data_IF_028752062662
#
_entry.id   IF_028752062662
#
_cell.length_a   1.000
_cell.length_b   1.000
_cell.length_c   1.000
_cell.angle_alpha   90.00
_cell.angle_beta   90.00
_cell.angle_gamma   90.00
#
_symmetry.space_group_name_H-M   'P 1'
#
loop_
_entity.id
_entity.type
_entity.pdbx_description
1 polymer ?
#
# COMPACT_ATOMS: atom_id res chain seq x y z
N UNK A 1 2.92 32.21 -40.56
CA UNK A 1 3.18 33.90 -40.41
C UNK A 1 2.95 33.96 -38.80
N UNK A 2 3.72 34.53 -38.39
CA UNK A 2 3.91 34.53 -36.94
C UNK A 2 3.24 35.76 -36.25
N UNK A 3 3.09 36.82 -36.99
CA UNK A 3 2.22 38.24 -36.85
C UNK A 3 1.06 38.69 -37.70
N UNK A 4 -0.29 38.77 -37.67
CA UNK A 4 -1.24 38.51 -37.99
C UNK A 4 -1.90 40.34 -38.11
N UNK A 5 -2.74 40.83 -39.03
CA UNK A 5 -3.55 42.12 -38.35
C UNK A 5 -4.74 41.60 -38.84
N UNK A 6 -5.85 41.71 -37.52
CA UNK A 6 -7.23 40.86 -37.48
C UNK A 6 -8.02 42.10 -38.39
N UNK A 7 -9.46 41.54 -38.49
CA UNK A 7 -10.33 42.31 -39.31
C UNK A 7 -10.45 43.78 -38.46
N UNK A 8 -10.60 43.57 -36.97
CA UNK A 8 -10.98 44.74 -36.21
C UNK A 8 -9.46 45.96 -36.07
N UNK A 9 -8.78 45.73 -37.00
CA UNK A 9 -7.14 46.75 -37.43
C UNK A 9 -5.89 46.58 -36.29
N UNK A 10 -6.23 46.01 -35.39
CA UNK A 10 -5.21 45.26 -34.01
C UNK A 10 -4.21 44.60 -34.59
N UNK A 11 -3.24 43.76 -34.20
CA UNK A 11 -2.54 42.87 -34.37
C UNK A 11 -2.20 41.56 -33.60
N UNK A 12 -1.98 40.55 -34.01
CA UNK A 12 -1.48 39.47 -33.39
C UNK A 12 -0.42 38.60 -33.30
N UNK A 13 -0.04 38.32 -32.25
CA UNK A 13 1.77 37.69 -32.25
C UNK A 13 1.08 35.95 -32.28
N UNK A 14 1.58 35.51 -33.04
CA UNK A 14 1.26 33.70 -32.38
C UNK A 14 2.54 33.20 -32.87
N UNK A 15 3.47 32.56 -31.56
CA UNK A 15 4.26 32.01 -31.36
C UNK A 15 4.64 30.54 -31.20
N UNK A 16 4.84 29.84 -31.90
CA UNK A 16 5.40 28.23 -31.53
C UNK A 16 5.86 28.37 -30.17
N UNK A 17 5.88 27.73 -29.39
CA UNK A 17 6.79 27.05 -28.01
C UNK A 17 7.00 25.88 -27.61
N UNK A 18 7.39 25.04 -29.27
CA UNK A 18 7.24 23.50 -29.32
C UNK A 18 6.46 22.83 -29.42
N UNK A 19 6.30 21.78 -28.62
CA UNK A 19 5.41 20.54 -28.42
C UNK A 19 4.95 20.11 -26.75
N UNK A 20 4.10 19.70 -26.53
CA UNK A 20 4.03 19.56 -25.18
C UNK A 20 4.83 18.12 -24.71
N UNK A 21 5.75 18.54 -23.88
CA UNK A 21 6.47 16.56 -23.98
C UNK A 21 6.00 15.43 -23.42
N UNK A 22 4.67 15.58 -22.98
CA UNK A 22 4.04 14.42 -22.62
C UNK A 22 3.03 14.34 -23.90
N UNK A 23 1.71 15.33 -24.11
CA UNK A 23 0.64 15.14 -24.75
C UNK A 23 1.22 15.18 -27.08
N UNK A 24 2.77 15.82 -26.74
CA UNK A 24 2.77 15.97 -28.22
C UNK A 24 2.17 17.03 -29.07
N UNK A 25 1.27 17.88 -28.34
CA UNK A 25 0.36 18.33 -28.87
C UNK A 25 1.00 19.89 -28.75
N UNK A 26 1.40 20.98 -30.23
CA UNK A 26 1.57 21.54 -30.26
C UNK A 26 1.53 22.91 -29.47
N UNK A 27 2.48 23.25 -28.95
CA UNK A 27 2.20 24.63 -27.41
C UNK A 27 2.53 26.20 -28.67
N UNK A 28 1.85 27.19 -28.81
CA UNK A 28 1.60 28.34 -28.90
C UNK A 28 0.91 29.65 -28.01
N UNK A 29 2.04 30.32 -28.01
CA UNK A 29 2.30 31.62 -27.56
C UNK A 29 1.75 32.80 -28.22
N UNK A 30 0.16 33.05 -28.26
CA UNK A 30 -0.87 33.96 -28.25
C UNK A 30 -1.22 35.10 -27.77
N UNK A 31 -0.70 36.77 -28.57
CA UNK A 31 -0.89 37.45 -27.76
C UNK A 31 -1.59 38.72 -28.69
N UNK A 32 -2.70 39.22 -28.31
CA UNK A 32 -3.61 39.70 -29.49
C UNK A 32 -4.06 40.75 -28.92
N UNK A 33 -4.51 41.80 -29.47
CA UNK A 33 -5.12 43.25 -29.29
C UNK A 33 -3.68 44.54 -29.17
N UNK A 34 -2.50 44.07 -29.91
CA UNK A 34 -1.26 45.27 -30.13
C UNK A 34 -1.95 46.30 -30.98
N UNK A 35 -1.55 47.34 -30.86
CA UNK A 35 -2.26 48.66 -31.29
C UNK A 35 -1.03 48.84 -32.80
N UNK A 36 0.09 48.46 -33.19
CA UNK A 36 1.15 48.93 -34.42
C UNK A 36 2.03 47.45 -34.26
N UNK A 37 2.02 47.22 -36.33
CA UNK A 37 3.03 46.32 -36.30
C UNK A 37 4.33 46.14 -35.82
N UNK A 38 5.14 47.55 -35.29
CA UNK A 38 5.96 47.33 -34.44
C UNK A 38 6.06 46.98 -33.33
N UNK A 39 4.90 47.25 -32.32
CA UNK A 39 4.54 46.60 -30.84
C UNK A 39 4.53 44.94 -31.10
N UNK A 40 3.88 44.57 -32.48
CA UNK A 40 4.03 43.23 -32.37
C UNK A 40 5.46 42.49 -33.04
N UNK A 41 6.38 43.26 -33.25
CA UNK A 41 7.21 42.68 -33.84
C UNK A 41 8.27 42.70 -32.68
N UNK A 42 8.59 43.61 -31.52
CA UNK A 42 9.02 43.90 -30.50
C UNK A 42 8.62 42.77 -29.33
N UNK A 43 7.51 42.56 -29.67
CA UNK A 43 6.61 41.37 -28.40
C UNK A 43 7.48 39.72 -29.18
N UNK A 44 6.94 40.05 -30.57
CA UNK A 44 7.77 38.42 -31.04
C UNK A 44 8.74 38.23 -30.49
N UNK A 45 10.06 39.35 -31.21
CA UNK A 45 11.31 39.13 -30.40
C UNK A 45 11.46 38.52 -28.67
N UNK A 46 11.33 39.70 -28.54
CA UNK A 46 11.13 39.61 -26.57
C UNK A 46 10.80 37.74 -26.41
N UNK A 47 9.36 37.66 -27.01
CA UNK A 47 8.66 36.14 -26.66
C UNK A 47 9.76 34.90 -26.75
N UNK A 48 10.86 35.50 -28.29
CA UNK A 48 11.81 34.71 -28.80
C UNK A 48 12.93 34.61 -27.99
N UNK A 49 13.23 35.92 -27.34
CA UNK A 49 14.96 35.92 -26.82
C UNK A 49 14.40 35.63 -25.44
N UNK A 50 13.39 35.78 -24.52
CA UNK A 50 13.44 35.29 -23.26
C UNK A 50 12.50 34.39 -22.86
N UNK A 51 11.76 34.11 -23.19
CA UNK A 51 10.56 32.96 -23.22
C UNK A 51 10.70 31.96 -24.30
N UNK A 52 11.33 31.82 -24.61
CA UNK A 52 11.76 30.45 -25.72
C UNK A 52 13.37 29.69 -25.81
N UNK A 53 13.78 30.36 -24.25
CA UNK A 53 15.38 29.83 -23.84
C UNK A 53 14.79 28.28 -23.99
N UNK A 54 15.32 27.67 -25.23
CA UNK A 54 15.76 26.42 -24.92
C UNK A 54 17.04 25.89 -24.35
N UNK A 55 17.06 25.42 -23.29
CA UNK A 55 18.19 24.22 -22.77
C UNK A 55 18.14 23.63 -24.05
N UNK A 56 18.93 23.22 -24.93
CA UNK A 56 19.35 21.79 -25.85
C UNK A 56 19.97 21.16 -24.93
N UNK A 57 18.81 20.07 -24.69
CA UNK A 57 20.09 18.96 -23.62
C UNK A 57 20.13 18.20 -25.19
N UNK A 58 21.13 17.99 -25.71
CA UNK A 58 21.45 16.46 -26.69
C UNK A 58 21.09 15.57 -26.46
N UNK A 59 20.77 15.14 -24.88
CA UNK A 59 20.91 13.74 -24.90
C UNK A 59 18.64 13.57 -23.95
N UNK A 60 18.02 12.29 -24.66
CA UNK A 60 16.80 12.45 -24.27
C UNK A 60 16.71 11.47 -23.28
N UNK A 61 16.62 11.95 -21.83
CA UNK A 61 16.44 11.52 -20.68
C UNK A 61 14.66 10.86 -20.45
N UNK A 62 14.91 9.50 -20.43
CA UNK A 62 13.26 8.70 -20.38
C UNK A 62 13.34 8.37 -18.83
N UNK A 63 11.53 8.10 -18.80
CA UNK A 63 11.36 7.58 -17.38
C UNK A 63 11.78 6.16 -17.45
N UNK A 64 11.75 5.52 -18.33
CA UNK A 64 12.18 4.07 -18.44
C UNK A 64 13.98 3.99 -17.83
N UNK A 65 14.71 5.28 -18.72
CA UNK A 65 16.31 4.98 -18.12
C UNK A 65 16.59 5.10 -16.74
N UNK A 66 15.24 6.54 -16.04
CA UNK A 66 15.56 6.33 -15.08
C UNK A 66 14.91 5.19 -13.90
N UNK A 67 14.08 4.78 -14.19
CA UNK A 67 13.40 3.84 -13.63
C UNK A 67 14.32 2.47 -13.50
N UNK A 68 14.89 2.36 -14.42
CA UNK A 68 16.01 1.08 -14.13
C UNK A 68 17.17 1.16 -13.63
N UNK A 69 17.83 2.02 -13.61
CA UNK A 69 19.00 2.50 -12.65
C UNK A 69 18.10 2.65 -11.12
N UNK A 70 17.05 3.33 -10.92
CA UNK A 70 16.54 3.06 -9.48
C UNK A 70 16.60 1.66 -8.96
N UNK A 71 15.49 0.58 -10.23
CA UNK A 71 15.87 -0.58 -10.02
C UNK A 71 17.38 -1.12 -9.49
N UNK A 72 18.63 -0.97 -10.38
CA UNK A 72 19.42 -1.63 -10.10
C UNK A 72 19.85 -1.08 -8.90
N UNK A 73 19.72 0.32 -8.49
CA UNK A 73 20.57 0.76 -6.83
C UNK A 73 19.43 0.19 -5.81
N UNK A 74 18.29 -0.58 -6.43
CA UNK A 74 17.16 -1.01 -5.09
C UNK A 74 17.89 -2.53 -4.88
N UNK A 75 18.23 -3.33 -5.83
CA UNK A 75 18.58 -4.62 -6.14
C UNK A 75 19.86 -4.38 -5.43
N UNK A 76 20.72 -3.73 -5.37
CA UNK A 76 22.44 -3.09 -4.91
C UNK A 76 22.38 -3.13 -3.46
N UNK A 77 21.18 -2.64 -2.94
CA UNK A 77 20.89 -2.18 -1.78
C UNK A 77 20.59 -2.86 -0.99
N UNK A 78 19.90 -3.94 -1.52
CA UNK A 78 19.03 -5.37 -1.03
C UNK A 78 17.74 -5.24 -0.07
N UNK A 79 17.12 -4.28 -1.38
CA UNK A 79 15.71 -3.85 -1.21
C UNK A 79 14.58 -5.14 -1.45
N UNK A 80 13.45 -5.85 -0.68
CA UNK A 80 13.06 -6.88 -0.91
C UNK A 80 12.12 -6.72 -2.07
N UNK A 81 12.16 -7.94 -2.82
CA UNK A 81 11.48 -7.86 -3.85
C UNK A 81 10.13 -7.53 -3.67
N UNK A 82 9.53 -8.38 -2.72
CA UNK A 82 7.86 -7.74 -2.42
C UNK A 82 7.63 -6.26 -2.75
N UNK A 83 8.72 -4.86 -2.53
CA UNK A 83 8.87 -3.74 -2.66
C UNK A 83 9.02 -3.63 -4.03
N UNK A 84 10.11 -3.99 -4.92
CA UNK A 84 10.17 -3.60 -5.94
C UNK A 84 9.64 -4.05 -6.97
N UNK A 85 8.85 -5.10 -6.98
CA UNK A 85 7.65 -5.76 -7.44
C UNK A 85 6.27 -4.37 -7.10
N UNK A 86 6.38 -3.94 -5.95
CA UNK A 86 5.10 -2.83 -6.02
C UNK A 86 5.47 -1.74 -6.73
N UNK A 87 6.58 -1.51 -6.79
CA UNK A 87 7.37 -0.33 -7.57
C UNK A 87 7.30 -0.47 -9.09
N UNK A 88 7.38 -1.79 -9.64
CA UNK A 88 7.86 -2.17 -10.95
C UNK A 88 6.45 -1.52 -11.39
N UNK A 89 4.91 -2.60 -10.63
CA UNK A 89 3.66 -2.31 -10.91
C UNK A 89 3.04 -1.30 -10.96
N UNK A 90 3.72 -0.13 -9.94
CA UNK A 90 3.10 1.35 -10.08
C UNK A 90 3.78 1.85 -11.59
N UNK A 91 4.85 1.66 -12.00
CA UNK A 91 5.52 2.46 -12.66
C UNK A 91 4.96 1.88 -13.98
N UNK A 92 4.79 0.70 -14.13
CA UNK A 92 4.24 -0.11 -15.61
C UNK A 92 2.94 0.30 -15.74
N UNK A 93 1.65 0.63 -14.64
CA UNK A 93 0.49 1.21 -14.69
C UNK A 93 0.17 2.05 -15.19
N UNK A 94 1.26 3.35 -13.66
CA UNK A 94 0.57 4.82 -13.84
C UNK A 94 1.64 5.36 -14.82
N UNK A 95 2.93 5.15 -14.32
CA UNK A 95 3.99 6.19 -15.14
C UNK A 95 4.52 6.14 -16.15
N UNK A 96 4.98 5.37 -17.03
CA UNK A 96 5.15 4.82 -17.85
C UNK A 96 4.38 5.02 -19.36
N UNK A 97 3.09 4.84 -18.55
CA UNK A 97 2.10 5.02 -20.11
C UNK A 97 2.31 6.31 -20.59
N UNK A 98 1.95 6.92 -19.77
CA UNK A 98 1.85 8.74 -19.35
C UNK A 98 3.17 9.49 -19.61
N UNK A 99 4.69 8.91 -19.74
CA UNK A 99 5.37 9.27 -19.81
C UNK A 99 6.11 8.82 -20.84
N UNK A 100 5.60 7.81 -21.70
CA UNK A 100 6.45 7.29 -22.62
C UNK A 100 7.02 8.31 -23.90
N UNK A 101 8.00 8.14 -23.95
CA UNK A 101 9.18 8.91 -24.60
C UNK A 101 8.72 10.66 -24.55
N UNK A 102 8.48 10.73 -23.20
CA UNK A 102 9.14 11.88 -22.61
C UNK A 102 10.32 12.28 -22.26
N UNK A 103 11.15 13.41 -22.81
CA UNK A 103 11.96 14.29 -22.56
C UNK A 103 12.32 14.86 -20.99
N UNK A 104 12.67 14.26 -20.08
CA UNK A 104 12.46 14.69 -18.48
C UNK A 104 13.04 16.20 -18.65
N UNK A 105 13.98 16.27 -18.93
CA UNK A 105 14.60 17.69 -18.89
C UNK A 105 13.71 18.63 -19.00
N UNK A 106 12.80 18.40 -20.03
CA UNK A 106 11.62 19.87 -20.27
C UNK A 106 10.40 19.75 -19.64
N UNK A 107 10.45 18.87 -18.00
CA UNK A 107 9.31 18.56 -17.58
C UNK A 107 9.45 20.29 -16.68
N UNK A 108 8.40 20.22 -16.31
CA UNK A 108 8.33 21.05 -15.34
C UNK A 108 7.37 20.79 -14.32
N UNK A 109 7.15 21.86 -13.08
CA UNK A 109 6.27 21.29 -12.31
C UNK A 109 4.57 21.29 -12.75
N UNK A 110 4.13 22.13 -13.83
CA UNK A 110 2.91 22.43 -13.86
C UNK A 110 2.45 20.60 -14.94
N UNK A 111 3.21 20.62 -15.46
CA UNK A 111 3.21 18.92 -16.46
C UNK A 111 3.57 17.91 -15.13
N UNK A 112 3.17 17.87 -14.03
CA UNK A 112 3.53 17.04 -12.75
C UNK A 112 2.27 17.02 -12.28
N UNK A 113 1.97 18.24 -11.87
CA UNK A 113 0.45 18.78 -11.55
C UNK A 113 -0.59 18.05 -12.58
N UNK A 114 -0.77 18.26 -13.67
CA UNK A 114 -1.51 17.59 -15.17
C UNK A 114 -1.15 16.22 -14.90
N UNK A 115 -0.58 15.24 -14.42
CA UNK A 115 0.32 14.41 -14.68
C UNK A 115 -0.86 13.71 -12.55
N UNK A 116 -0.99 14.43 -11.96
CA UNK A 116 -1.70 14.16 -10.91
C UNK A 116 -2.94 14.20 -10.84
N UNK A 117 -3.90 15.23 -11.68
CA UNK A 117 -4.93 15.29 -11.93
C UNK A 117 -5.34 14.32 -13.04
N UNK A 118 -4.72 13.76 -14.28
CA UNK A 118 -5.09 13.25 -14.57
C UNK A 118 -4.73 11.67 -14.16
N UNK A 119 -4.49 11.53 -12.89
CA UNK A 119 -4.64 9.99 -11.80
C UNK A 119 -5.48 10.10 -11.16
N UNK A 120 -6.28 11.34 -10.48
CA UNK A 120 -7.41 11.52 -10.15
C UNK A 120 -9.28 11.07 -10.97
N UNK A 121 -8.75 11.33 -12.28
CA UNK A 121 -9.78 10.68 -13.40
C UNK A 121 -9.76 9.11 -13.64
N UNK A 122 -7.99 8.47 -13.77
CA UNK A 122 -8.03 7.49 -13.73
C UNK A 122 -8.73 6.22 -13.24
N UNK A 123 -9.39 5.35 -14.20
CA UNK A 123 -10.00 4.14 -13.51
C UNK A 123 -9.25 3.23 -12.67
N UNK A 124 -10.03 2.36 -11.92
CA UNK A 124 -8.93 1.01 -11.25
C UNK A 124 -9.19 0.06 -12.11
N UNK A 125 -8.30 -1.17 -11.95
CA UNK A 125 -8.30 -2.34 -12.85
C UNK A 125 -9.20 -2.77 -12.83
N UNK A 126 -9.42 -2.86 -11.70
CA UNK A 126 -10.72 -4.24 -10.80
C UNK A 126 -12.10 -3.50 -10.79
N UNK A 127 -12.03 -2.36 -11.32
CA UNK A 127 -13.90 -1.92 -10.76
C UNK A 127 -13.42 -0.66 -11.70
N UNK A 128 -13.73 -0.12 -13.23
CA UNK A 128 -13.75 0.93 -13.94
C UNK A 128 -14.87 1.79 -13.75
N UNK A 129 -15.77 1.65 -13.04
CA UNK A 129 -16.64 2.94 -12.48
C UNK A 129 -15.78 3.62 -10.90
N UNK A 130 -15.20 3.03 -10.44
CA UNK A 130 -14.12 3.43 -9.61
C UNK A 130 -12.87 3.84 -9.74
N UNK A 131 -12.36 5.68 -9.53
CA UNK A 131 -11.26 6.16 -9.77
C UNK A 131 -10.31 5.77 -8.63
N UNK A 132 -8.71 6.18 -8.71
CA UNK A 132 -7.77 5.74 -7.75
C UNK A 132 -8.15 6.50 -6.82
N UNK A 133 -7.75 6.05 -5.60
CA UNK A 133 -7.35 6.19 -4.19
C UNK A 133 -6.46 7.60 -4.06
N UNK A 134 -6.72 8.31 -3.39
CA UNK A 134 -5.49 9.28 -3.20
C UNK A 134 -4.19 8.52 -2.33
N UNK A 135 -4.16 7.45 -1.70
CA UNK A 135 -3.46 6.76 -0.96
C UNK A 135 -2.37 6.14 -2.58
N UNK A 136 -3.29 5.90 -3.15
CA UNK A 136 -2.46 5.39 -4.51
C UNK A 136 -1.78 5.92 -5.32
N UNK A 137 -2.67 7.16 -5.57
CA UNK A 137 -1.94 8.67 -6.70
C UNK A 137 -0.96 9.26 -5.43
N UNK A 138 -0.90 9.55 -4.35
CA UNK A 138 0.32 9.42 -3.43
C UNK A 138 1.70 8.21 -3.91
N UNK A 139 1.32 7.40 -3.46
CA UNK A 139 2.39 6.15 -4.33
C UNK A 139 3.11 6.50 -5.18
N UNK A 140 2.24 6.56 -6.40
CA UNK A 140 2.65 6.79 -7.25
C UNK A 140 3.51 8.05 -7.46
N UNK A 141 3.07 9.56 -6.95
CA UNK A 141 3.81 10.49 -7.21
C UNK A 141 5.03 10.04 -6.05
N UNK A 142 5.17 9.40 -4.72
CA UNK A 142 6.64 8.92 -4.01
C UNK A 142 7.70 8.17 -5.43
N UNK A 143 7.05 7.26 -5.88
CA UNK A 143 8.00 6.92 -7.06
C UNK A 143 8.29 7.36 -8.07
N UNK A 144 7.18 8.53 -8.29
CA UNK A 144 7.99 9.59 -9.49
C UNK A 144 9.00 9.88 -9.18
N UNK A 145 8.61 11.27 -7.40
CA UNK A 145 9.70 11.49 -6.89
C UNK A 145 11.34 10.89 -6.79
N UNK A 146 10.96 9.31 -6.35
CA UNK A 146 12.50 8.53 -6.38
C UNK A 146 13.28 8.80 -7.74
N UNK A 147 12.12 8.23 -8.81
CA UNK A 147 12.68 8.54 -9.98
C UNK A 147 13.94 9.60 -10.49
N UNK A 148 13.54 10.71 -10.33
CA UNK A 148 13.96 11.99 -10.74
C UNK A 148 15.35 12.29 -9.78
N UNK A 149 14.92 11.69 -8.68
CA UNK A 149 15.82 12.31 -7.14
C UNK A 149 16.98 10.93 -7.89
N UNK A 150 16.48 9.80 -8.10
CA UNK A 150 17.88 8.71 -8.89
C UNK A 150 18.71 9.85 -10.02
N UNK A 151 17.71 9.96 -10.99
CA UNK A 151 18.32 10.73 -12.30
C UNK A 151 19.27 11.69 -11.85
N UNK A 152 18.82 12.63 -10.84
CA UNK A 152 20.00 13.86 -10.11
C UNK A 152 21.34 13.35 -9.75
N UNK A 153 21.03 12.62 -8.47
CA UNK A 153 22.18 11.42 -8.19
C UNK A 153 23.12 10.73 -9.22
N UNK A 154 22.35 10.18 -10.13
CA UNK A 154 23.04 10.13 -11.88
C UNK A 154 23.85 10.88 -12.36
N UNK A 155 23.29 12.33 -12.20
CA UNK A 155 24.12 13.55 -13.06
C UNK A 155 23.23 13.54 -14.36
N UNK A 156 21.85 12.84 -14.30
CA UNK A 156 21.44 12.85 -15.90
C UNK A 156 20.22 13.70 -15.89
N UNK A 157 20.00 14.64 -14.76
CA UNK A 157 19.21 15.67 -14.83
C UNK A 157 19.52 16.86 -13.74
N UNK A 158 19.05 18.10 -13.90
CA UNK A 158 19.19 18.90 -13.11
C UNK A 158 18.68 18.99 -11.69
N UNK A 159 16.99 18.73 -11.87
CA UNK A 159 16.12 19.60 -11.10
C UNK A 159 14.76 18.37 -10.87
N UNK A 160 14.40 18.22 -9.87
CA UNK A 160 13.31 17.33 -9.81
C UNK A 160 11.92 18.07 -9.47
N UNK A 161 11.17 18.41 -10.76
CA UNK A 161 9.91 18.82 -10.75
C UNK A 161 9.02 18.22 -9.94
N UNK A 162 8.87 17.16 -9.05
CA UNK A 162 7.90 16.46 -8.25
C UNK A 162 8.37 17.06 -6.98
N UNK A 163 9.66 17.42 -6.69
CA UNK A 163 10.14 18.11 -5.24
C UNK A 163 9.46 18.75 -4.27
N UNK A 164 8.12 20.10 -5.04
CA UNK A 164 7.36 20.48 -4.15
C UNK A 164 5.91 20.44 -4.34
N UNK A 165 5.68 19.14 -5.21
CA UNK A 165 4.55 18.74 -4.90
C UNK A 165 3.59 18.14 -3.58
N UNK A 166 2.68 18.95 -3.52
CA UNK A 166 1.99 18.47 -2.29
C UNK A 166 1.20 17.15 -2.50
N UNK A 167 1.20 16.57 -1.44
CA UNK A 167 0.12 15.26 -1.07
C UNK A 167 -1.14 15.79 -1.55
N UNK A 168 -1.59 14.81 -1.77
CA UNK A 168 -3.22 14.50 -1.99
C UNK A 168 -3.78 14.34 -0.02
N UNK A 169 -4.76 14.40 0.37
CA UNK A 169 -5.41 14.81 1.74
C UNK A 169 -5.84 13.44 1.60
N UNK A 170 -5.38 12.51 2.92
CA UNK A 170 -6.31 10.96 3.22
C UNK A 170 -6.67 10.90 4.61
N UNK A 171 -7.84 10.92 4.07
CA UNK A 171 -8.81 10.78 5.36
C UNK A 171 -8.57 9.13 6.08
N UNK A 172 -8.22 9.49 7.29
CA UNK A 172 -8.13 8.03 7.75
C UNK A 172 -9.27 6.96 7.81
N UNK A 173 -9.20 5.74 7.37
CA UNK A 173 -10.32 5.22 6.94
C UNK A 173 -10.98 4.59 8.88
N UNK A 174 -12.34 4.25 8.59
CA UNK A 174 -13.10 3.89 9.96
C UNK A 174 -12.75 2.45 10.15
N UNK A 175 -11.81 2.06 10.71
CA UNK A 175 -11.93 0.74 11.28
C UNK A 175 -12.84 -0.03 11.29
N UNK A 176 -12.88 -1.20 10.64
CA UNK A 176 -14.26 -1.96 10.69
C UNK A 176 -13.65 -3.35 11.94
N UNK A 177 -14.11 -3.95 12.76
CA UNK A 177 -13.80 -5.10 13.86
C UNK A 177 -14.83 -5.59 14.05
N UNK A 178 -14.90 -6.85 14.26
CA UNK A 178 -15.99 -7.87 14.80
C UNK A 178 -15.67 -7.67 16.14
N UNK A 179 -17.16 -7.96 17.30
CA UNK A 179 -16.88 -8.47 18.53
C UNK A 179 -16.52 -9.46 18.61
N UNK A 180 -17.09 -10.36 19.91
CA UNK A 180 -16.52 -11.91 19.97
C UNK A 180 -17.73 -12.80 19.77
N UNK A 181 -18.97 -11.86 19.57
CA UNK A 181 -20.39 -12.61 19.18
C UNK A 181 -20.29 -12.89 17.70
N UNK A 182 -20.02 -11.64 17.23
CA UNK A 182 -19.43 -11.37 15.53
C UNK A 182 -19.19 -12.68 15.04
N UNK A 183 -17.63 -12.36 15.62
CA UNK A 183 -16.80 -13.75 15.52
C UNK A 183 -17.58 -15.17 15.28
N UNK A 184 -17.83 -15.27 16.90
CA UNK A 184 -18.86 -16.63 17.13
C UNK A 184 -19.29 -16.67 15.94
N UNK A 185 -20.76 -15.95 15.29
CA UNK A 185 -21.70 -16.12 14.66
C UNK A 185 -20.86 -16.55 13.46
N UNK A 186 -19.71 -15.98 13.12
CA UNK A 186 -19.27 -16.26 11.69
C UNK A 186 -18.60 -17.66 11.71
N UNK A 187 -17.89 -18.10 12.98
CA UNK A 187 -17.47 -19.57 12.99
C UNK A 187 -18.69 -20.48 12.87
N UNK A 188 -19.51 -20.18 13.20
CA UNK A 188 -21.10 -21.41 13.10
C UNK A 188 -21.56 -21.37 11.75
N UNK A 189 -20.95 -20.34 10.73
CA UNK A 189 -21.18 -20.48 9.20
C UNK A 189 -19.91 -21.99 8.82
N UNK A 190 -19.13 -21.95 8.94
CA UNK A 190 -17.80 -22.98 8.64
C UNK A 190 -17.98 -24.41 8.75
N UNK A 191 -18.39 -25.09 7.74
CA UNK A 191 -18.32 -26.28 7.65
C UNK A 191 -17.20 -27.25 7.96
N UNK A 192 -17.55 -28.45 8.21
CA UNK A 192 -16.48 -29.42 9.04
C UNK A 192 -15.47 -29.83 8.65
N UNK A 193 -15.95 -29.70 6.74
CA UNK A 193 -14.51 -30.04 5.50
C UNK A 193 -13.48 -28.60 6.01
N UNK A 194 -14.41 -27.58 5.94
CA UNK A 194 -13.56 -26.31 6.14
C UNK A 194 -12.47 -25.87 7.40
N UNK A 195 -12.42 -26.77 7.83
CA UNK A 195 -11.52 -27.25 9.72
C UNK A 195 -10.32 -26.30 9.52
N UNK A 196 -9.93 -26.40 8.32
CA UNK A 196 -8.37 -26.05 8.14
C UNK A 196 -8.34 -24.30 8.29
N UNK A 197 -9.00 -23.64 7.60
CA UNK A 197 -9.92 -22.54 7.48
C UNK A 197 -10.06 -21.83 8.58
N UNK A 198 -11.22 -22.69 10.06
CA UNK A 198 -11.24 -21.86 11.19
C UNK A 198 -10.22 -21.71 11.74
N UNK A 199 -9.42 -22.93 11.58
CA UNK A 199 -7.98 -22.67 12.61
C UNK A 199 -6.93 -21.85 11.76
N UNK A 200 -7.03 -21.14 11.07
CA UNK A 200 -6.26 -19.95 10.02
C UNK A 200 -7.40 -18.11 10.94
N UNK A 201 -9.00 -18.67 11.06
CA UNK A 201 -9.35 -17.39 11.51
C UNK A 201 -9.63 -17.26 13.21
N UNK A 202 -9.28 -18.67 13.74
CA UNK A 202 -9.11 -18.48 15.41
C UNK A 202 -8.13 -18.18 15.35
N UNK A 203 -6.96 -18.50 14.30
CA UNK A 203 -5.48 -17.92 15.45
C UNK A 203 -5.35 -16.72 14.88
N UNK A 204 -5.94 -15.90 13.69
CA UNK A 204 -6.33 -14.42 13.18
C UNK A 204 -6.49 -13.67 14.78
N UNK A 205 -8.14 -14.22 15.08
CA UNK A 205 -8.76 -13.32 15.80
C UNK A 205 -7.89 -13.79 17.48
N UNK A 206 -7.73 -14.63 18.42
CA UNK A 206 -7.21 -14.68 19.17
C UNK A 206 -5.60 -14.32 19.39
N UNK A 207 -4.83 -14.34 18.31
CA UNK A 207 -3.55 -13.69 18.18
C UNK A 207 -3.34 -12.28 17.91
N UNK A 208 -4.12 -12.14 16.76
CA UNK A 208 -4.10 -10.39 16.41
C UNK A 208 -2.72 -11.23 15.10
N UNK A 209 -2.38 -12.22 14.35
CA UNK A 209 -0.90 -12.29 13.69
C UNK A 209 -1.42 -11.50 12.59
N UNK A 210 -0.58 -11.20 11.74
CA UNK A 210 -0.60 -10.93 10.70
C UNK A 210 -0.78 -12.39 9.61
N UNK A 211 -1.73 -12.14 8.70
CA UNK A 211 -2.07 -13.01 7.71
C UNK A 211 -0.76 -13.86 6.83
N UNK A 212 0.12 -13.37 6.75
CA UNK A 212 1.42 -13.73 6.12
C UNK A 212 2.43 -14.56 7.67
N UNK A 213 2.00 -14.07 8.42
CA UNK A 213 2.93 -14.74 9.72
C UNK A 213 2.54 -16.31 9.99
N UNK A 214 0.81 -15.61 9.96
CA UNK A 214 -0.27 -16.94 10.30
C UNK A 214 0.11 -18.16 9.14
N UNK A 215 0.18 -17.80 8.14
CA UNK A 215 0.65 -18.75 6.38
C UNK A 215 2.26 -19.20 6.30
N UNK A 216 3.17 -18.74 7.64
CA UNK A 216 4.26 -19.02 7.54
C UNK A 216 4.25 -19.57 8.73
N UNK A 217 3.70 -20.21 9.49
CA UNK A 217 3.87 -20.89 10.71
C UNK A 217 3.52 -22.50 10.60
N UNK A 218 4.54 -23.13 10.86
CA UNK A 218 4.78 -24.71 11.14
C UNK A 218 4.96 -24.86 12.54
N UNK A 219 4.45 -26.39 12.54
CA UNK A 219 4.85 -27.15 14.11
C UNK A 219 5.86 -26.76 14.83
N UNK A 220 6.99 -26.68 14.13
CA UNK A 220 8.43 -26.23 15.17
C UNK A 220 8.06 -24.61 15.67
N UNK A 221 6.88 -23.60 15.03
CA UNK A 221 7.10 -22.41 15.69
C UNK A 221 6.12 -22.30 16.78
N UNK A 222 5.72 -23.90 17.32
CA UNK A 222 4.62 -23.60 18.25
C UNK A 222 5.31 -24.42 19.07
N UNK A 223 5.07 -23.89 20.63
CA UNK A 223 5.52 -25.02 21.95
C UNK A 223 4.07 -25.50 22.71
N UNK A 224 3.52 -26.93 22.43
CA UNK A 224 2.74 -26.48 23.09
C UNK A 224 2.28 -27.06 24.46
N UNK A 225 3.68 -27.21 24.99
CA UNK A 225 3.61 -27.43 26.48
C UNK A 225 3.55 -26.17 26.82
N UNK A 226 4.11 -24.92 26.94
CA UNK A 226 3.99 -23.97 26.80
C UNK A 226 2.75 -22.72 26.53
N UNK A 227 1.89 -23.12 26.07
CA UNK A 227 0.95 -22.83 24.96
C UNK A 227 1.68 -21.23 24.17
N UNK A 228 2.89 -21.53 23.62
CA UNK A 228 3.64 -20.64 22.90
C UNK A 228 3.83 -20.66 21.81
N UNK A 229 3.13 -19.07 20.50
CA UNK A 229 3.60 -19.23 18.94
C UNK A 229 4.98 -18.34 19.29
N UNK A 230 6.33 -19.01 18.41
CA UNK A 230 7.06 -18.02 17.85
C UNK A 230 6.69 -17.56 16.99
N UNK A 231 6.83 -16.34 17.31
CA UNK A 231 6.73 -15.31 15.41
C UNK A 231 7.58 -14.76 15.01
N UNK A 232 8.30 -15.53 13.96
CA UNK A 232 10.00 -15.11 13.79
C UNK A 232 10.04 -15.09 12.17
N UNK A 233 8.96 -15.49 11.55
CA UNK A 233 8.88 -15.31 10.09
C UNK A 233 7.51 -15.06 9.37
N UNK A 234 7.56 -14.49 8.12
CA UNK A 234 6.01 -14.23 7.15
C UNK A 234 6.44 -14.30 6.26
N UNK A 235 5.06 -15.21 5.38
CA UNK A 235 5.12 -15.52 3.68
C UNK A 235 4.72 -13.98 2.83
N UNK A 236 4.93 -14.27 1.95
CA UNK A 236 4.69 -13.18 1.12
C UNK A 236 4.67 -13.53 -0.35
N UNK A 237 3.61 -13.19 -1.02
CA UNK A 237 3.56 -13.99 -2.51
C UNK A 237 3.95 -13.04 -4.14
N UNK A 238 4.92 -13.61 -4.68
CA UNK A 238 4.87 -12.69 -5.85
C UNK A 238 4.53 -13.69 -7.35
N UNK A 239 4.18 -13.53 -8.03
CA UNK A 239 3.69 -13.92 -9.32
C UNK A 239 3.10 -15.47 -8.85
N UNK A 240 2.18 -15.92 -8.14
CA UNK A 240 2.10 -16.72 -7.29
C UNK A 240 3.26 -18.07 -6.43
N UNK A 241 4.67 -17.43 -6.86
CA UNK A 241 5.61 -17.69 -6.06
C UNK A 241 5.93 -17.29 -4.66
N UNK A 242 5.49 -18.06 -3.54
CA UNK A 242 5.98 -18.06 -2.09
C UNK A 242 7.33 -17.84 -1.50
N UNK A 243 7.57 -16.76 -1.07
CA UNK A 243 8.91 -16.07 -0.36
C UNK A 243 8.55 -16.13 1.15
N UNK A 244 9.43 -17.12 2.13
CA UNK A 244 9.60 -16.41 3.70
C UNK A 244 10.80 -15.57 3.73
N UNK A 245 10.26 -14.97 4.27
CA UNK A 245 11.43 -13.64 5.09
C UNK A 245 11.04 -14.06 6.53
N UNK A 246 12.27 -13.38 6.99
CA UNK A 246 12.40 -13.09 8.60
C UNK A 246 11.44 -11.72 8.89
N UNK A 247 10.91 -11.65 10.21
CA UNK A 247 9.81 -10.13 10.10
C UNK A 247 10.87 -9.18 10.07
N UNK A 248 10.08 -7.86 9.23
CA UNK A 248 10.51 -6.84 8.99
C UNK A 248 11.47 -5.78 10.36
N UNK A 249 10.75 -5.76 10.87
CA UNK A 249 11.53 -5.28 12.47
C UNK A 249 11.57 -6.35 13.80
N UNK A 250 12.65 -6.05 14.65
CA UNK A 250 13.16 -6.64 15.92
C UNK A 250 11.53 -6.66 16.65
N UNK A 251 10.81 -5.75 16.79
CA UNK A 251 9.41 -5.94 16.98
C UNK A 251 8.20 -6.84 16.28
N UNK A 252 8.61 -7.67 14.61
CA UNK A 252 7.88 -8.18 14.53
C UNK A 252 7.50 -9.41 15.04
N UNK A 253 9.37 -10.11 15.84
CA UNK A 253 9.85 -11.03 15.80
C UNK A 253 9.43 -10.94 17.59
N UNK A 254 8.43 -11.88 17.92
CA UNK A 254 7.80 -11.69 18.85
C UNK A 254 7.32 -13.21 19.56
N UNK A 255 6.95 -13.32 21.12
CA UNK A 255 6.30 -14.89 21.25
C UNK A 255 5.03 -14.50 21.93
N UNK A 256 3.66 -15.51 21.24
CA UNK A 256 2.39 -14.83 21.94
C UNK A 256 2.17 -16.29 23.15
N UNK A 257 1.66 -16.01 23.61
CA UNK A 257 1.07 -16.59 24.63
C UNK A 257 -0.37 -17.08 24.30
N UNK A 258 -0.79 -18.25 24.37
CA UNK A 258 -2.21 -18.52 23.47
C UNK A 258 -2.89 -19.00 24.62
N UNK A 259 -4.66 -19.25 24.66
CA UNK A 259 -5.12 -19.60 25.34
C UNK A 259 -5.39 -21.10 25.41
N UNK A 260 -5.98 -21.66 26.52
CA UNK A 260 -5.84 -23.20 27.02
C UNK A 260 -6.98 -24.24 25.33
N UNK A 261 -8.04 -23.10 25.30
CA UNK A 261 -8.79 -23.38 24.10
C UNK A 261 -8.11 -23.31 22.64
N UNK A 262 -7.24 -22.79 22.39
CA UNK A 262 -6.72 -22.92 21.15
C UNK A 262 -5.42 -23.85 21.39
N UNK A 263 -4.90 -23.95 22.38
CA UNK A 263 -3.71 -24.98 22.42
C UNK A 263 -4.58 -26.34 22.49
N UNK A 264 -5.16 -26.77 22.69
CA UNK A 264 -5.82 -27.91 22.34
C UNK A 264 -6.91 -28.04 20.83
N UNK A 265 -7.15 -26.98 20.68
CA UNK A 265 -7.66 -27.18 19.27
C UNK A 265 -6.27 -26.81 18.08
N UNK A 266 -5.52 -26.59 18.71
CA UNK A 266 -4.36 -27.16 18.02
C UNK A 266 -4.18 -28.19 17.86
N UNK A 267 -3.96 -29.03 19.26
CA UNK A 267 -3.56 -30.76 19.24
C UNK A 267 -4.26 -31.47 18.57
N UNK A 268 -5.32 -31.32 18.44
CA UNK A 268 -6.64 -32.27 17.86
C UNK A 268 -6.00 -32.24 16.07
N UNK A 269 -6.38 -30.69 15.85
CA UNK A 269 -5.76 -30.34 14.43
C UNK A 269 -4.24 -31.26 14.38
N UNK A 270 -3.37 -31.01 14.93
CA UNK A 270 -1.80 -31.67 14.28
C UNK A 270 -2.46 -33.28 14.26
N UNK A 271 -3.39 -33.98 15.28
CA UNK A 271 -3.08 -35.29 14.80
C UNK A 271 -3.98 -35.82 13.64
N UNK A 272 -5.09 -34.81 13.17
CA UNK A 272 -6.00 -34.88 12.18
C UNK A 272 -5.03 -34.79 10.47
N UNK A 273 -4.52 -33.52 11.01
CA UNK A 273 -3.28 -33.23 10.13
C UNK A 273 -2.35 -34.22 9.48
N UNK A 274 -1.43 -34.71 10.44
CA UNK A 274 -0.80 -36.02 10.34
C UNK A 274 -1.58 -37.32 9.69
N UNK A 275 -2.55 -37.62 10.11
CA UNK A 275 -3.34 -38.35 9.49
C UNK A 275 -3.89 -38.44 7.79
N UNK A 276 -4.24 -37.32 7.59
CA UNK A 276 -4.48 -36.00 6.05
C UNK A 276 -3.00 -36.54 5.24
N UNK A 277 -2.21 -36.29 5.77
CA UNK A 277 -1.20 -35.70 4.95
C UNK A 277 0.32 -37.17 4.83
N UNK A 278 0.15 -37.60 5.64
CA UNK A 278 1.39 -39.12 5.94
C UNK A 278 1.23 -39.99 4.40
N UNK A 279 0.25 -40.54 4.04
CA UNK A 279 0.33 -40.62 2.55
C UNK A 279 1.27 -39.83 2.11
N UNK A 280 1.56 -38.45 2.01
CA UNK A 280 2.35 -37.60 0.87
C UNK A 280 3.48 -37.03 1.41
N UNK A 281 3.68 -36.82 2.51
CA UNK A 281 4.85 -36.86 3.46
C UNK A 281 5.10 -37.16 4.91
N UNK A 282 6.20 -37.94 5.37
CA UNK A 282 6.28 -38.80 6.33
C UNK A 282 6.86 -37.19 7.53
N UNK A 283 7.56 -36.07 7.11
CA UNK A 283 8.06 -34.70 7.88
C UNK A 283 6.93 -34.08 7.42
N UNK A 284 5.67 -34.48 8.57
CA UNK A 284 4.53 -33.15 8.75
C UNK A 284 5.21 -31.82 9.82
N UNK A 285 6.40 -31.99 10.37
CA UNK A 285 6.38 -30.39 11.50
C UNK A 285 6.96 -29.25 10.34
N UNK A 286 7.02 -29.44 9.40
CA UNK A 286 7.45 -28.41 8.46
C UNK A 286 6.39 -27.90 7.63
N UNK A 287 5.00 -28.74 7.34
CA UNK A 287 3.97 -28.17 6.99
C UNK A 287 3.86 -26.99 7.51
N UNK A 288 2.68 -26.17 6.78
CA UNK A 288 2.21 -25.14 7.12
C UNK A 288 1.35 -25.48 8.49
N UNK A 289 0.47 -25.23 9.53
CA UNK A 289 -0.14 -25.36 9.91
C UNK A 289 -1.87 -25.93 9.83
N UNK A 290 -2.13 -25.00 8.48
CA UNK A 290 -3.23 -24.61 8.35
C UNK A 290 -3.27 -25.70 7.00
N UNK A 291 -2.18 -26.65 6.28
CA UNK A 291 -2.81 -26.98 5.42
C UNK A 291 -3.42 -28.37 5.91
N UNK A 292 -4.09 -28.57 4.80
CA UNK A 292 -4.72 -30.13 5.22
C UNK A 292 -4.84 -30.91 3.74
N UNK A 293 -3.89 -30.38 2.55
CA UNK A 293 -3.80 -31.10 1.50
C UNK A 293 -2.30 -31.32 1.12
N UNK A 294 -1.80 -31.67 -0.09
CA UNK A 294 -0.36 -31.49 -0.49
C UNK A 294 0.34 -30.19 -0.50
N UNK A 295 -1.13 -29.33 -1.01
CA UNK A 295 -1.26 -28.15 -1.69
C UNK A 295 -1.13 -26.86 -0.53
N UNK A 296 -0.12 -26.21 -0.88
CA UNK A 296 0.24 -25.17 -0.09
C UNK A 296 -0.58 -23.97 0.30
N UNK A 297 -1.44 -23.42 1.47
CA UNK A 297 -2.14 -22.97 1.59
C UNK A 297 -1.99 -21.39 0.92
N UNK A 298 -2.48 -20.53 -0.01
CA UNK A 298 -1.91 -19.42 -0.43
C UNK A 298 -2.93 -17.80 0.56
N UNK A 299 -2.42 -17.38 0.40
CA UNK A 299 -3.33 -15.86 0.46
C UNK A 299 -4.58 -15.77 -0.04
N UNK A 300 -4.94 -15.53 -1.50
CA UNK A 300 -5.62 -16.04 -2.32
C UNK A 300 -6.72 -16.93 -2.11
N UNK A 301 -6.34 -18.09 -1.47
CA UNK A 301 -7.21 -19.18 -0.78
C UNK A 301 -7.85 -19.28 0.26
N UNK A 302 -7.22 -18.51 1.02
CA UNK A 302 -8.00 -17.41 2.16
C UNK A 302 -8.63 -16.44 2.33
N UNK A 303 -8.67 -15.57 1.04
CA UNK A 303 -9.35 -14.38 0.76
C UNK A 303 -10.61 -15.51 0.26
N UNK A 304 -10.21 -15.57 -0.55
CA UNK A 304 -11.92 -16.75 -1.44
C UNK A 304 -12.58 -17.09 -0.38
N UNK A 305 -11.94 -18.16 0.05
CA UNK A 305 -12.96 -18.91 1.69
C UNK A 305 -13.57 -17.92 2.34
N UNK A 306 -12.93 -17.03 3.06
CA UNK A 306 -13.20 -16.06 3.98
C UNK A 306 -14.53 -15.43 3.13
N UNK A 307 -14.38 -15.17 1.92
CA UNK A 307 -15.05 -14.18 1.53
C UNK A 307 -16.54 -15.23 1.13
N UNK A 308 -16.35 -16.46 0.61
CA UNK A 308 -17.59 -18.01 0.35
C UNK A 308 -18.18 -17.92 1.42
N UNK A 309 -17.87 -17.88 2.79
CA UNK A 309 -18.12 -18.26 4.13
C UNK A 309 -19.27 -16.75 4.21
N UNK A 310 -18.80 -15.76 4.26
CA UNK A 310 -19.17 -14.54 4.93
C UNK A 310 -20.57 -14.34 3.72
N UNK A 311 -20.71 -14.89 2.51
CA UNK A 311 -22.10 -15.03 2.15
C UNK A 311 -23.21 -15.80 2.16
N UNK A 312 -22.59 -16.34 3.22
CA UNK A 312 -23.98 -17.43 4.15
C UNK A 312 -24.78 -16.81 5.08
N UNK A 313 -24.22 -15.68 5.53
CA UNK A 313 -24.57 -15.03 6.03
C UNK A 313 -24.83 -13.29 5.84
N UNK A 314 -25.36 -12.86 5.13
CA UNK A 314 -25.58 -11.37 4.70
C UNK A 314 -25.99 -10.28 5.56
N UNK A 315 -26.84 -10.62 7.09
CA UNK A 315 -26.59 -9.90 7.88
C UNK A 315 -25.25 -9.15 9.18
N UNK A 316 -24.11 -10.22 8.79
CA UNK A 316 -22.91 -10.45 9.65
C UNK A 316 -22.40 -9.07 9.02
N UNK A 317 -21.71 -8.07 9.32
CA UNK A 317 -20.88 -6.68 9.44
C UNK A 317 -19.82 -7.35 9.01
N UNK A 318 -19.24 -6.78 7.08
CA UNK A 318 -18.54 -7.59 6.58
C UNK A 318 -16.82 -6.42 6.63
N UNK A 319 -16.15 -7.59 7.20
CA UNK A 319 -14.82 -6.93 7.33
C UNK A 319 -13.61 -7.40 6.50
N UNK A 320 -12.39 -7.17 6.20
CA UNK A 320 -11.49 -7.35 5.69
C UNK A 320 -10.60 -8.60 6.56
N UNK A 321 -9.95 -9.58 6.25
CA UNK A 321 -9.64 -10.92 6.96
C UNK A 321 -8.50 -9.71 7.71
N UNK A 322 -7.68 -8.95 7.49
CA UNK A 322 -7.05 -7.78 8.28
C UNK A 322 -7.47 -7.35 9.44
N UNK A 323 -8.86 -7.24 9.22
CA UNK A 323 -9.92 -6.38 10.18
C UNK A 323 -10.10 -8.00 12.03
N UNK A 324 -9.76 -8.80 11.24
CA UNK A 324 -10.08 -10.09 12.47
C UNK A 324 -8.59 -9.45 13.68
N UNK A 325 -7.60 -8.31 13.01
CA UNK A 325 -6.32 -8.25 13.72
C UNK A 325 -6.93 -6.96 14.44
N UNK A 326 -7.39 -6.03 13.80
CA UNK A 326 -8.19 -5.07 14.62
C UNK A 326 -9.28 -5.36 15.81
N UNK A 327 -10.13 -6.58 15.43
CA UNK A 327 -11.18 -7.37 16.32
C UNK A 327 -10.36 -8.03 17.65
N UNK A 328 -9.03 -8.34 17.43
CA UNK A 328 -8.11 -8.99 18.64
C UNK A 328 -7.58 -7.54 19.47
N UNK A 329 -7.29 -6.35 18.37
CA UNK A 329 -6.66 -5.59 19.67
C UNK A 329 -8.47 -4.71 20.07
N UNK A 330 -9.17 -4.59 19.56
CA UNK A 330 -10.13 -4.00 20.12
C UNK A 330 -10.93 -5.32 21.59
N UNK A 331 -11.00 -6.37 21.31
CA UNK A 331 -10.90 -7.32 22.57
C UNK A 331 -10.53 -7.05 23.68
N UNK A 332 -9.32 -6.85 23.43
CA UNK A 332 -8.07 -7.05 24.41
C UNK A 332 -8.45 -4.95 25.06
N UNK A 333 -8.43 -4.32 24.39
CA UNK A 333 -8.81 -2.81 25.03
C UNK A 333 -10.35 -2.79 26.02
N UNK A 334 -11.19 -3.45 25.11
CA UNK A 334 -12.56 -3.72 25.99
C UNK A 334 -12.14 -4.45 27.38
N UNK A 335 -11.16 -5.30 27.08
CA UNK A 335 -10.62 -5.69 28.74
C UNK A 335 -10.35 -5.48 29.47
N UNK A 336 -9.52 -4.48 29.35
CA UNK A 336 -8.65 -3.12 29.99
C UNK A 336 -7.22 -3.07 30.00
N UNK A 337 -6.81 -3.77 28.93
CA UNK A 337 -5.49 -4.17 28.56
C UNK A 337 -4.51 -3.50 28.21
N UNK A 338 -3.19 -2.61 28.84
CA UNK A 338 -2.39 -1.78 28.36
C UNK A 338 -2.00 -1.33 26.92
N UNK A 339 -1.52 -0.27 26.42
CA UNK A 339 -1.38 -0.14 24.98
C UNK A 339 -0.42 -0.87 24.76
N UNK A 340 0.62 -1.04 25.92
CA UNK A 340 2.51 -1.52 25.86
C UNK A 340 1.84 -2.64 25.56
N UNK A 341 1.15 -3.72 26.00
CA UNK A 341 0.38 -4.86 25.71
C UNK A 341 0.26 -5.42 24.49
N UNK A 342 -0.67 -4.34 24.11
CA UNK A 342 -1.51 -5.01 22.91
C UNK A 342 0.00 -4.51 21.57
N UNK A 343 0.41 -3.40 22.23
CA UNK A 343 1.53 -3.13 20.95
C UNK A 343 2.41 -4.30 20.72
N UNK A 344 3.31 -4.98 21.89
CA UNK A 344 3.98 -6.26 22.00
C UNK A 344 3.52 -7.38 21.29
N UNK A 345 2.03 -7.63 21.43
CA UNK A 345 1.44 -8.69 20.80
C UNK A 345 1.06 -8.73 19.73
N UNK A 346 0.26 -7.67 19.46
CA UNK A 346 0.47 -6.75 18.06
C UNK A 346 2.19 -7.12 17.29
N UNK A 347 2.89 -6.45 17.73
CA UNK A 347 4.24 -6.49 16.92
C UNK A 347 4.34 -5.31 16.60
N UNK A 348 3.73 -4.57 17.05
CA UNK A 348 3.78 -2.78 16.40
C UNK A 348 5.18 -2.42 16.99
N UNK A 349 5.81 -1.57 15.88
CA UNK A 349 7.41 -1.13 16.32
C UNK A 349 7.32 0.10 16.89
N UNK A 350 6.15 0.76 16.84
CA UNK A 350 5.85 1.93 17.75
C UNK A 350 4.87 2.02 18.37
N UNK A 351 4.62 2.72 19.11
CA UNK A 351 3.29 2.58 20.64
C UNK A 351 2.35 3.56 20.03
N UNK A 352 2.86 4.36 19.24
CA UNK A 352 1.87 5.73 18.67
C UNK A 352 0.97 4.61 17.45
N UNK A 353 1.70 4.19 16.90
CA UNK A 353 1.06 3.61 15.49
C UNK A 353 0.11 2.75 16.55
N UNK A 354 -0.09 1.94 18.07
CA UNK A 354 -1.42 1.50 18.51
C UNK A 354 -2.01 2.88 18.97
N UNK A 355 -1.70 3.21 19.47
CA UNK A 355 -2.74 5.12 20.40
C UNK A 355 -3.14 5.09 18.68
N UNK A 356 -2.90 5.96 17.76
CA UNK A 356 -3.46 6.09 16.52
C UNK A 356 -4.64 5.89 16.03
N UNK A 357 -4.16 4.17 16.30
CA UNK A 357 -5.26 3.30 15.59
C UNK A 357 -6.49 2.75 16.58
N UNK A 358 -6.07 3.08 17.60
CA UNK A 358 -7.40 2.50 18.80
C UNK A 358 -7.81 3.03 19.89
N UNK A 359 -6.66 4.40 19.86
CA UNK A 359 -7.12 5.31 21.36
C UNK A 359 -8.80 5.76 21.47
N UNK A 360 -9.29 5.27 20.33
CA UNK A 360 -11.00 6.13 20.56
C UNK A 360 -12.08 4.78 20.93
N UNK A 361 -11.31 3.47 21.11
CA UNK A 361 -12.12 2.55 21.58
C UNK A 361 -11.74 2.48 22.69
N UNK A 362 -11.07 3.36 23.43
CA UNK A 362 -10.24 3.23 25.23
C UNK A 362 -11.69 3.94 25.67
N UNK A 363 -12.36 3.13 26.56
CA UNK A 363 -13.22 3.99 27.46
C UNK A 363 -12.43 5.05 28.54
N UNK A 364 -13.29 6.30 28.48
CA UNK A 364 -13.22 7.31 29.00
C UNK A 364 -12.82 7.09 30.68
N UNK A 365 -10.95 7.06 31.32
CA UNK A 365 -10.98 6.46 32.42
C UNK A 365 -11.24 7.83 33.57
N UNK A 366 -11.68 9.03 33.00
CA UNK A 366 -12.13 10.27 33.76
C UNK A 366 -12.55 9.92 34.84
N UNK A 367 -13.74 9.46 34.73
CA UNK A 367 -15.13 9.66 35.66
C UNK A 367 -14.52 8.83 36.69
N UNK A 368 -13.52 7.39 36.07
CA UNK A 368 -13.21 6.79 37.29
C UNK A 368 -11.80 6.99 37.65
N UNK A 369 -11.28 7.86 37.53
CA UNK A 369 -9.78 8.50 37.96
C UNK A 369 -10.45 9.87 38.64
N UNK A 370 -11.43 10.30 38.48
CA UNK A 370 -12.10 11.40 39.44
C UNK A 370 -12.81 10.69 40.73
N UNK A 371 -13.68 9.58 40.67
CA UNK A 371 -13.87 8.68 42.07
C UNK A 371 -12.69 8.76 42.81
N UNK A 372 -11.60 7.97 42.00
CA UNK A 372 -10.33 7.61 43.19
C UNK A 372 -9.30 8.82 43.50
N UNK A 373 -10.05 9.92 42.94
CA UNK A 373 -9.12 11.34 43.74
C UNK A 373 -10.17 11.32 44.97
N UNK A 374 -11.22 11.22 44.82
CA UNK A 374 -12.36 11.75 46.09
C UNK A 374 -12.03 10.78 46.91
N UNK A 375 -11.36 9.39 46.93
CA UNK A 375 -11.39 9.02 48.13
C UNK A 375 -9.82 9.19 48.76
N UNK A 376 -9.22 10.35 48.01
CA UNK A 376 -8.09 10.73 48.58
C UNK A 376 -8.45 11.53 49.55
N UNK A 377 -9.49 13.02 49.47
CA UNK A 377 -9.94 13.30 50.12
C UNK A 377 -10.81 13.30 51.53
#
# INVERSE_FOLDING_TARGET
>A
MTIRKAKSGKWTVDVSNGFHPVTQKRIRIIRKGLKSKKEALELEQHIRVVELKEKQFDFVVTTDMLFDLLEEDDLKNGRKVSYTSTQRNNYERHIKPYFKNTNLNKLTYDHIFEFREYLKTKPKKQNENEVLSYNTINKVLILLKKIFDTGIRKSHIDKNPVENLRKLPIRKPNIKFWSIEEFTRFRELIRDDEISYDLFFVIAFFTGMRMGEILALNWNDINLLTNTIYVTKTVYFVNNTSYINTTKTRSGTRNITINQKLAEMLIDWKIKQKEKLEEFTKNTEELQIIQSTPITITKNMIDKKFKQILERDKDLKKIRIHDLRHSHASLLINQGEDYLVVKERLGHASITTTIDTYSHLYPSKQKTLANKLDDLF
#
